data_IF_625573197083
#
_entry.id   IF_625573197083
#
_cell.length_a   1.000
_cell.length_b   1.000
_cell.length_c   1.000
_cell.angle_alpha   90.00
_cell.angle_beta   90.00
_cell.angle_gamma   90.00
#
_symmetry.space_group_name_H-M   'P 1'
#
loop_
_entity.id
_entity.type
_entity.pdbx_description
1 polymer ?
#
# COMPACT_ATOMS: atom_id res chain seq x y z
N UNK A 1 45.77 -0.80 7.77
CA UNK A 1 44.41 -1.52 7.16
C UNK A 1 45.29 -1.47 5.74
N UNK A 2 45.75 -2.37 5.10
CA UNK A 2 46.32 -2.58 3.59
C UNK A 2 45.07 -2.09 2.39
N UNK A 3 45.30 -1.40 1.91
CA UNK A 3 44.13 -0.85 1.08
C UNK A 3 44.06 -1.64 -0.39
N UNK A 4 43.10 -2.47 -0.35
CA UNK A 4 42.83 -3.70 -0.90
C UNK A 4 42.31 -3.26 -2.39
N UNK A 5 43.15 -3.10 -3.18
CA UNK A 5 43.16 -2.44 -4.46
C UNK A 5 42.40 -3.24 -5.69
N UNK A 6 41.11 -3.34 -5.66
CA UNK A 6 40.30 -3.97 -7.31
C UNK A 6 40.65 -3.19 -8.41
N UNK A 7 40.94 -4.93 -8.72
CA UNK A 7 41.50 -4.06 -10.58
C UNK A 7 40.42 -4.44 -11.72
N UNK A 8 40.45 -3.53 -12.58
CA UNK A 8 39.36 -3.74 -13.50
C UNK A 8 39.35 -5.27 -13.96
N UNK A 9 40.62 -5.91 -14.07
CA UNK A 9 40.61 -7.12 -14.44
C UNK A 9 40.24 -8.50 -13.15
N UNK A 10 40.04 -7.76 -11.97
CA UNK A 10 39.51 -8.07 -10.76
C UNK A 10 37.70 -8.54 -11.13
N UNK A 11 37.36 -7.31 -11.61
CA UNK A 11 36.39 -6.97 -12.10
C UNK A 11 35.16 -8.14 -13.28
N UNK A 12 36.65 -7.84 -14.26
CA UNK A 12 36.43 -9.16 -15.49
C UNK A 12 35.83 -10.34 -15.09
N UNK A 13 37.18 -10.92 -14.58
CA UNK A 13 37.08 -12.02 -13.76
C UNK A 13 35.98 -12.45 -13.27
N UNK A 14 35.77 -11.64 -11.92
CA UNK A 14 34.16 -11.59 -10.95
C UNK A 14 32.85 -11.94 -12.26
N UNK A 15 32.65 -11.04 -13.26
CA UNK A 15 31.86 -11.30 -14.17
C UNK A 15 32.02 -12.54 -15.01
N UNK A 16 32.55 -13.31 -14.99
CA UNK A 16 33.01 -14.48 -15.50
C UNK A 16 33.09 -15.99 -14.45
N UNK A 17 32.16 -15.61 -13.10
CA UNK A 17 31.74 -16.52 -12.10
C UNK A 17 33.16 -16.79 -11.53
N UNK A 18 34.48 -16.68 -11.69
CA UNK A 18 35.82 -16.58 -10.69
C UNK A 18 36.28 -15.72 -9.84
N UNK A 19 36.86 -16.11 -8.96
CA UNK A 19 37.51 -15.32 -7.81
C UNK A 19 38.73 -15.09 -7.87
N UNK A 20 38.83 -13.82 -7.82
CA UNK A 20 40.83 -13.29 -7.31
C UNK A 20 41.13 -13.39 -5.87
N UNK A 21 41.98 -13.24 -5.32
CA UNK A 21 42.36 -13.23 -4.17
C UNK A 21 42.19 -12.15 -3.55
N UNK A 22 42.12 -11.23 -4.39
CA UNK A 22 41.98 -9.42 -4.20
C UNK A 22 40.22 -9.63 -3.79
N UNK A 23 39.78 -10.86 -4.32
CA UNK A 23 38.02 -10.26 -3.96
C UNK A 23 37.89 -11.26 -2.52
N UNK A 24 38.72 -12.27 -2.44
CA UNK A 24 38.13 -12.49 -1.27
C UNK A 24 38.95 -12.66 -0.29
N UNK A 25 39.73 -11.14 0.12
CA UNK A 25 40.00 -10.22 1.26
C UNK A 25 39.54 -9.18 1.17
N UNK A 26 37.96 -8.88 0.40
CA UNK A 26 36.90 -7.91 0.67
C UNK A 26 36.25 -8.40 2.15
N UNK A 27 36.02 -7.28 2.50
CA UNK A 27 34.97 -7.48 3.59
C UNK A 27 33.31 -8.05 3.07
N UNK A 28 32.74 -8.79 4.47
CA UNK A 28 32.03 -10.25 3.51
C UNK A 28 30.95 -8.81 3.18
N UNK A 29 30.55 -7.73 3.65
CA UNK A 29 29.62 -7.50 2.76
C UNK A 29 29.71 -6.41 1.23
N UNK A 30 31.24 -6.19 1.00
CA UNK A 30 31.42 -6.14 -0.27
C UNK A 30 31.20 -7.88 -0.84
N UNK A 31 31.75 -8.71 -0.54
CA UNK A 31 31.83 -9.81 -1.22
C UNK A 31 30.68 -10.23 -1.56
N UNK A 32 29.11 -10.23 -0.88
CA UNK A 32 27.76 -10.27 -1.02
C UNK A 32 27.56 -9.50 -2.57
N UNK A 33 27.78 -8.22 -2.43
CA UNK A 33 27.38 -7.29 -3.83
C UNK A 33 28.53 -7.98 -4.95
N UNK A 34 29.29 -8.81 -5.18
CA UNK A 34 30.16 -8.74 -6.01
C UNK A 34 30.18 -10.43 -6.83
N UNK A 35 29.41 -10.94 -5.45
CA UNK A 35 28.96 -12.42 -6.09
C UNK A 35 27.86 -12.57 -6.50
N UNK A 36 26.85 -11.60 -6.33
CA UNK A 36 25.90 -12.29 -6.64
C UNK A 36 25.75 -12.09 -8.38
N UNK A 37 25.20 -12.90 -8.55
CA UNK A 37 24.69 -13.15 -10.09
C UNK A 37 23.92 -12.03 -10.73
N UNK A 38 24.73 -11.31 -11.75
CA UNK A 38 24.36 -9.85 -12.39
C UNK A 38 22.52 -10.09 -12.93
N UNK A 39 21.40 -9.35 -12.32
CA UNK A 39 20.10 -10.09 -12.51
C UNK A 39 20.18 -10.05 -14.28
N UNK A 40 19.81 -11.21 -14.95
CA UNK A 40 19.42 -10.95 -16.26
C UNK A 40 18.33 -10.21 -16.23
N UNK A 41 18.45 -9.81 -18.12
CA UNK A 41 17.42 -8.91 -18.58
C UNK A 41 15.80 -9.77 -18.12
N UNK A 42 15.61 -10.84 -18.22
CA UNK A 42 14.31 -11.27 -17.94
C UNK A 42 14.27 -10.80 -16.50
N UNK A 43 15.13 -11.25 -15.38
CA UNK A 43 14.61 -11.30 -14.63
C UNK A 43 14.32 -9.27 -13.42
N UNK A 44 15.00 -8.38 -15.10
CA UNK A 44 14.97 -6.81 -14.88
C UNK A 44 13.30 -6.86 -15.47
N UNK A 45 13.10 -7.44 -16.40
CA UNK A 45 11.91 -7.26 -17.31
C UNK A 45 10.59 -8.07 -16.03
N UNK A 46 10.87 -8.89 -15.16
CA UNK A 46 9.79 -9.50 -14.03
C UNK A 46 9.81 -8.57 -13.11
N UNK A 47 10.78 -7.92 -12.68
CA UNK A 47 10.71 -6.47 -11.73
C UNK A 47 10.04 -5.39 -11.86
N UNK A 48 10.63 -5.07 -13.50
CA UNK A 48 9.76 -4.14 -13.98
C UNK A 48 8.15 -4.42 -14.18
N UNK A 49 7.69 -5.61 -14.01
CA UNK A 49 6.54 -5.88 -14.65
C UNK A 49 5.85 -5.95 -12.93
N UNK A 50 6.31 -6.30 -12.00
CA UNK A 50 6.05 -6.11 -10.78
C UNK A 50 5.53 -4.74 -10.15
N UNK A 51 6.82 -3.93 -10.40
CA UNK A 51 6.74 -2.51 -9.79
C UNK A 51 5.45 -1.87 -10.46
N UNK A 52 5.42 -2.28 -11.57
CA UNK A 52 4.25 -1.69 -12.24
C UNK A 52 2.58 -1.87 -11.82
N UNK A 53 2.46 -3.12 -11.32
CA UNK A 53 1.51 -3.55 -11.07
C UNK A 53 1.28 -3.05 -9.14
N UNK A 54 2.36 -2.98 -8.62
CA UNK A 54 2.75 -2.51 -7.07
C UNK A 54 2.24 -0.79 -7.24
N UNK A 55 3.07 -0.49 -8.02
CA UNK A 55 2.18 1.22 -8.72
C UNK A 55 0.93 1.65 -9.27
N UNK A 56 0.23 0.38 -9.37
CA UNK A 56 -1.14 0.60 -10.01
C UNK A 56 -2.02 0.51 -8.95
N UNK A 57 -1.70 -0.75 -7.91
CA UNK A 57 -2.32 -0.64 -6.67
C UNK A 57 -2.33 0.60 -5.95
N UNK A 58 -1.22 0.47 -5.66
CA UNK A 58 -1.05 2.60 -4.64
C UNK A 58 -1.77 3.49 -5.15
N UNK A 59 -1.91 3.46 -6.37
CA UNK A 59 -2.89 4.84 -7.02
C UNK A 59 -4.32 4.35 -6.86
N UNK A 60 -4.41 3.22 -6.84
CA UNK A 60 -6.28 2.90 -6.60
C UNK A 60 -6.20 2.82 -4.96
N UNK A 61 -5.62 2.65 -4.22
CA UNK A 61 -5.78 2.61 -2.61
C UNK A 61 -5.59 4.11 -2.39
N UNK A 62 -4.73 5.16 -3.31
CA UNK A 62 -4.97 6.50 -3.21
C UNK A 62 -6.02 6.82 -3.05
N UNK A 63 -6.72 6.76 -4.74
CA UNK A 63 -8.28 6.91 -5.05
C UNK A 63 -9.35 6.50 -3.85
N UNK A 64 -9.35 5.36 -3.43
CA UNK A 64 -10.07 5.01 -2.81
C UNK A 64 -10.04 5.30 -1.30
N UNK A 65 -8.69 5.92 -0.57
CA UNK A 65 -8.59 6.60 0.91
C UNK A 65 -9.06 8.08 0.24
N UNK A 66 -9.02 9.24 -0.57
CA UNK A 66 -9.67 10.12 -0.71
C UNK A 66 -11.05 9.97 -0.99
N UNK A 67 -11.64 8.80 -1.97
CA UNK A 67 -13.34 9.10 -1.82
C UNK A 67 -14.01 8.55 -0.13
N UNK A 68 -12.72 7.84 0.74
CA UNK A 68 -13.25 7.80 1.97
C UNK A 68 -13.56 9.17 2.96
N UNK A 69 -12.05 9.86 2.50
CA UNK A 69 -12.26 11.36 3.43
C UNK A 69 -13.29 12.01 2.38
N UNK A 70 -13.58 12.07 1.37
CA UNK A 70 -15.00 12.65 0.77
C UNK A 70 -16.07 12.15 1.35
N UNK A 71 -16.17 11.21 2.03
CA UNK A 71 -17.35 10.44 2.77
C UNK A 71 -17.67 10.86 4.25
N UNK A 72 -16.33 11.09 4.39
CA UNK A 72 -16.21 11.43 5.75
C UNK A 72 -16.64 13.19 5.80
N UNK A 73 -16.20 14.15 4.90
CA UNK A 73 -16.40 15.30 5.06
C UNK A 73 -17.84 15.89 4.90
N UNK A 74 -18.86 15.06 3.94
CA UNK A 74 -19.89 14.98 3.50
C UNK A 74 -20.78 14.33 4.88
N UNK A 75 -20.57 13.53 5.34
CA UNK A 75 -21.10 13.46 6.85
C UNK A 75 -20.67 14.35 7.90
N UNK A 76 -19.90 14.89 7.81
CA UNK A 76 -19.48 16.50 8.89
C UNK A 76 -20.46 17.49 7.90
N UNK A 77 -20.84 17.36 7.37
CA UNK A 77 -22.11 18.41 6.66
C UNK A 77 -23.01 18.00 7.37
N UNK A 78 -23.73 17.07 6.91
CA UNK A 78 -24.70 16.39 7.29
C UNK A 78 -25.02 17.25 8.63
N UNK A 79 -23.97 16.34 9.66
CA UNK A 79 -24.47 17.04 11.03
C UNK A 79 -24.78 18.09 11.26
N UNK A 80 -23.40 18.88 10.58
CA UNK A 80 -23.38 20.87 10.68
C UNK A 80 -24.90 21.19 10.28
N UNK A 81 -25.09 20.55 9.13
CA UNK A 81 -26.45 20.75 8.66
C UNK A 81 -27.83 20.34 9.51
N UNK A 82 -27.66 19.46 10.42
CA UNK A 82 -28.68 19.20 11.00
C UNK A 82 -28.28 19.60 12.91
N UNK A 83 -27.36 20.82 12.86
CA UNK A 83 -27.01 21.26 14.55
C UNK A 83 -27.12 22.51 13.91
N UNK A 84 -27.30 23.72 13.56
CA UNK A 84 -27.19 24.58 12.96
C UNK A 84 -28.60 24.94 13.00
N UNK A 85 -30.30 24.27 12.58
CA UNK A 85 -31.25 24.32 13.34
C UNK A 85 -31.79 23.97 14.40
N UNK A 86 -30.96 22.97 14.88
CA UNK A 86 -31.52 22.49 16.49
C UNK A 86 -30.93 23.61 17.43
N UNK A 87 -30.26 24.09 17.33
CA UNK A 87 -29.50 24.96 17.76
C UNK A 87 -30.59 26.52 18.46
N UNK A 88 -31.06 26.89 17.03
CA UNK A 88 -32.14 27.55 16.78
C UNK A 88 -33.69 27.05 17.20
N UNK A 89 -34.14 26.43 17.41
CA UNK A 89 -35.42 25.85 18.24
C UNK A 89 -35.64 25.82 19.19
N UNK A 90 -36.70 26.55 19.89
CA UNK A 90 -37.07 27.05 21.66
C UNK A 90 -37.24 24.88 21.69
N UNK A 91 -38.15 24.33 20.70
CA UNK A 91 -38.72 22.91 20.67
C UNK A 91 -37.63 21.87 21.11
N UNK A 92 -37.03 21.57 22.10
CA UNK A 92 -36.19 20.18 22.32
C UNK A 92 -36.63 19.04 21.70
N UNK A 93 -38.01 18.52 21.60
CA UNK A 93 -38.11 17.70 21.01
C UNK A 93 -38.12 17.48 19.43
N UNK A 94 -38.47 18.20 18.80
CA UNK A 94 -38.00 18.36 17.27
C UNK A 94 -35.99 19.12 16.99
N UNK A 95 -35.64 19.58 18.35
CA UNK A 95 -34.19 19.54 17.94
C UNK A 95 -33.56 18.12 18.28
N UNK A 96 -34.48 17.10 19.10
CA UNK A 96 -33.54 16.09 19.29
C UNK A 96 -33.76 15.38 18.00
N UNK A 97 -35.20 15.34 17.31
CA UNK A 97 -35.10 14.25 16.59
C UNK A 97 -34.10 15.10 15.02
N UNK A 98 -34.15 15.94 14.71
CA UNK A 98 -33.14 16.61 13.58
C UNK A 98 -31.91 16.08 13.93
N UNK A 99 -31.07 16.58 14.81
CA UNK A 99 -29.89 16.05 15.50
C UNK A 99 -30.26 14.55 15.21
N UNK A 100 -31.11 13.62 15.61
CA UNK A 100 -31.27 11.70 15.83
C UNK A 100 -31.08 11.34 14.47
N UNK A 101 -31.62 12.15 13.24
CA UNK A 101 -31.49 11.80 11.83
C UNK A 101 -30.34 12.26 11.21
N UNK A 102 -29.91 13.27 11.20
CA UNK A 102 -28.53 14.06 10.91
C UNK A 102 -27.48 12.77 11.42
N UNK A 103 -27.47 12.82 12.49
CA UNK A 103 -26.53 11.61 13.07
C UNK A 103 -26.69 10.18 12.29
N UNK A 104 -28.01 9.88 12.61
CA UNK A 104 -27.99 8.74 10.90
C UNK A 104 -27.81 8.34 9.88
N UNK A 105 -27.94 9.32 9.22
CA UNK A 105 -27.94 10.11 8.06
C UNK A 105 -26.17 9.91 7.48
N UNK A 106 -25.31 10.51 8.42
CA UNK A 106 -24.12 11.06 8.76
C UNK A 106 -23.43 9.55 8.93
N UNK A 107 -23.87 8.76 9.66
CA UNK A 107 -23.38 7.23 9.60
C UNK A 107 -23.49 6.44 8.69
N UNK A 108 -24.56 6.42 7.93
CA UNK A 108 -24.66 6.12 7.07
C UNK A 108 -23.88 6.10 5.52
N UNK A 109 -23.86 7.35 5.40
CA UNK A 109 -22.50 7.85 4.64
C UNK A 109 -21.04 7.77 4.86
N UNK A 110 -20.70 7.67 6.49
CA UNK A 110 -19.57 6.79 6.29
C UNK A 110 -19.41 5.25 6.56
N UNK A 111 -20.30 4.40 6.76
CA UNK A 111 -20.35 3.13 6.57
C UNK A 111 -20.58 2.99 4.98
N UNK A 112 -20.99 3.54 3.58
CA UNK A 112 -21.30 3.40 2.66
C UNK A 112 -19.71 3.95 1.99
N UNK A 113 -19.23 4.68 2.34
CA UNK A 113 -17.97 5.42 1.86
C UNK A 113 -16.69 4.31 2.23
N UNK A 114 -16.52 3.91 3.66
CA UNK A 114 -15.73 2.50 4.08
C UNK A 114 -16.05 1.72 3.40
N UNK A 115 -16.91 0.76 3.46
CA UNK A 115 -17.98 -0.23 2.88
C UNK A 115 -17.14 -0.25 0.99
N UNK A 116 -17.29 0.55 0.16
CA UNK A 116 -17.15 1.11 -0.98
C UNK A 116 -15.38 1.17 -1.44
N UNK A 117 -14.70 2.30 0.25
CA UNK A 117 -13.54 1.43 0.02
C UNK A 117 -12.93 0.20 0.21
N UNK A 118 -13.17 -0.18 1.27
CA UNK A 118 -12.59 -1.50 1.58
C UNK A 118 -12.67 -2.40 0.29
N UNK A 119 -14.21 -2.50 -0.17
CA UNK A 119 -14.18 -3.26 -1.71
C UNK A 119 -13.45 -2.92 -2.66
N UNK A 120 -13.10 -1.50 -2.93
CA UNK A 120 -12.14 -1.43 -3.84
C UNK A 120 -10.48 -1.84 -3.74
N UNK A 121 -9.87 -1.31 -2.17
CA UNK A 121 -8.82 -2.10 -2.00
C UNK A 121 -8.55 -3.87 -1.95
N UNK A 122 -9.74 -4.39 -1.53
CA UNK A 122 -9.79 -5.84 -1.39
C UNK A 122 -9.70 -6.41 -3.04
N UNK A 123 -10.01 -5.88 -4.32
CA UNK A 123 -10.29 -6.23 -5.20
C UNK A 123 -9.03 -5.89 -5.91
N UNK A 124 -8.35 -4.63 -5.79
CA UNK A 124 -7.01 -4.36 -6.22
C UNK A 124 -5.80 -5.17 -5.21
N UNK A 125 -6.13 -4.95 -4.61
CA UNK A 125 -5.19 -6.49 -3.62
C UNK A 125 -5.35 -7.32 -4.26
N UNK A 126 -6.24 -7.86 -4.40
CA UNK A 126 -6.11 -9.64 -5.03
C UNK A 126 -5.84 -9.56 -6.26
N UNK A 127 -6.52 -8.57 -6.62
CA UNK A 127 -5.26 -8.31 -8.46
C UNK A 127 -4.04 -8.25 -8.01
N UNK A 128 -3.65 -7.50 -7.39
CA UNK A 128 -2.02 -7.51 -7.18
C UNK A 128 -1.22 -8.61 -6.77
N UNK A 129 -1.94 -9.63 -5.82
CA UNK A 129 -1.56 -10.60 -5.43
C UNK A 129 -1.55 -11.89 -6.32
N UNK A 130 -2.82 -11.69 -7.37
CA UNK A 130 -2.94 -12.88 -8.63
C UNK A 130 -1.56 -12.31 -9.34
N UNK A 131 -1.27 -10.91 -9.55
CA UNK A 131 -0.35 -10.62 -10.60
C UNK A 131 1.08 -11.00 -10.03
N UNK A 132 1.37 -11.10 -8.59
CA UNK A 132 2.38 -11.88 -8.14
C UNK A 132 2.32 -13.41 -8.09
N UNK A 133 1.63 -14.28 -8.39
CA UNK A 133 1.48 -15.45 -8.14
C UNK A 133 1.19 -16.14 -6.45
N UNK A 134 0.91 -14.96 -6.19
CA UNK A 134 0.75 -14.99 -4.56
C UNK A 134 -0.40 -16.00 -4.43
N UNK A 135 -0.79 -16.86 -3.66
CA UNK A 135 -2.15 -17.58 -3.59
C UNK A 135 -3.42 -17.13 -2.75
N UNK A 136 -4.06 -17.02 -3.23
CA UNK A 136 -5.25 -16.38 -2.12
C UNK A 136 -5.51 -17.27 -1.10
N UNK A 137 -5.71 -17.62 0.06
CA UNK A 137 -6.34 -18.50 0.61
C UNK A 137 -7.02 -18.20 0.98
N UNK A 138 -8.70 -18.06 0.89
CA UNK A 138 -9.56 -17.44 1.37
C UNK A 138 -10.28 -18.79 2.32
N UNK A 139 -9.42 -19.31 2.51
CA UNK A 139 -9.87 -20.49 3.58
C UNK A 139 -9.95 -20.20 5.20
N UNK A 140 -9.53 -19.19 5.64
CA UNK A 140 -9.09 -18.68 6.54
C UNK A 140 -10.65 -17.44 6.67
N UNK A 141 -11.43 -17.62 7.37
CA UNK A 141 -12.52 -16.66 8.08
C UNK A 141 -11.59 -15.61 9.02
N UNK A 142 -10.29 -15.58 9.35
CA UNK A 142 -9.48 -15.10 10.33
C UNK A 142 -8.26 -14.01 9.22
N UNK A 143 -8.65 -13.48 8.22
CA UNK A 143 -7.82 -12.38 7.70
C UNK A 143 -7.99 -11.13 8.57
N UNK A 144 -7.02 -10.92 9.56
CA UNK A 144 -7.07 -9.92 10.14
C UNK A 144 -6.25 -9.08 9.11
N UNK A 145 -6.73 -7.97 9.16
CA UNK A 145 -5.87 -6.62 8.69
C UNK A 145 -4.22 -6.92 8.76
N UNK A 146 -2.94 -6.56 8.18
CA UNK A 146 -2.16 -6.69 8.16
C UNK A 146 -1.97 -5.29 8.28
N UNK A 147 -1.95 -4.43 9.51
CA UNK A 147 -1.20 -3.49 9.52
C UNK A 147 -0.23 -2.70 8.71
#
# INVERSE_FOLDING_TARGET
>A
MEDIEITTLDHIISQHGQKTVNMERLPSHLQKSKFEDLPTVRDLQREIGRLRQEIAFYQEAQKALLASFEGGREAYRVLRDALVPASVHQDLAHAFTTLAYGAQKAGMVIRQSLQTTSERLATSESDLLRSLEIPLDDSSKKDYIIL
#
